data_IF_361998659857
#
_entry.id   IF_361998659857
#
_cell.length_a   1.000
_cell.length_b   1.000
_cell.length_c   1.000
_cell.angle_alpha   90.00
_cell.angle_beta   90.00
_cell.angle_gamma   90.00
#
_symmetry.space_group_name_H-M   'P 1'
#
loop_
_entity.id
_entity.type
_entity.pdbx_description
1 polymer ?
2 water ?
#
# COMPACT_ATOMS: atom_id res chain seq x y z
N UNK A 1 -22.25 -5.53 22.27
CA UNK A 1 -23.59 -5.34 21.76
C UNK A 1 -23.62 -4.54 20.47
N UNK A 2 -24.80 -4.46 19.84
CA UNK A 2 -24.92 -3.69 18.57
C UNK A 2 -24.41 -2.25 18.65
N UNK A 3 -24.79 -1.50 19.69
CA UNK A 3 -24.34 -0.11 19.81
C UNK A 3 -22.83 -0.03 19.88
N UNK A 4 -22.20 -0.93 20.64
CA UNK A 4 -20.73 -1.00 20.69
C UNK A 4 -20.14 -1.10 19.28
N UNK A 5 -20.65 -2.03 18.47
CA UNK A 5 -20.01 -2.28 17.18
C UNK A 5 -20.22 -1.14 16.20
N UNK A 6 -21.31 -0.38 16.34
CA UNK A 6 -21.46 0.81 15.53
C UNK A 6 -20.59 1.95 16.07
N UNK A 7 -20.32 1.91 17.37
CA UNK A 7 -19.41 2.86 17.99
C UNK A 7 -17.98 2.61 17.56
N UNK A 8 -17.66 1.36 17.26
CA UNK A 8 -16.37 1.02 16.70
C UNK A 8 -16.13 1.73 15.37
N UNK A 9 -17.11 1.66 14.47
CA UNK A 9 -17.00 2.37 13.20
C UNK A 9 -16.79 3.86 13.46
N UNK A 10 -17.63 4.44 14.32
CA UNK A 10 -17.46 5.82 14.72
C UNK A 10 -16.07 6.08 15.27
N UNK A 11 -15.46 5.09 15.94
CA UNK A 11 -14.14 5.30 16.52
C UNK A 11 -13.05 5.27 15.45
N UNK A 12 -13.15 4.35 14.48
CA UNK A 12 -12.22 4.35 13.36
C UNK A 12 -12.31 5.67 12.62
N UNK A 13 -13.51 6.24 12.53
CA UNK A 13 -13.67 7.47 11.78
C UNK A 13 -13.09 8.66 12.51
N UNK A 14 -13.19 8.68 13.83
CA UNK A 14 -12.58 9.75 14.61
C UNK A 14 -11.06 9.64 14.58
N UNK A 15 -10.53 8.43 14.47
CA UNK A 15 -9.08 8.25 14.31
C UNK A 15 -8.63 8.69 12.93
N UNK A 16 -9.45 8.42 11.91
CA UNK A 16 -9.17 8.90 10.56
C UNK A 16 -9.22 10.43 10.50
N UNK A 17 -10.20 11.05 11.15
CA UNK A 17 -10.23 12.51 11.18
C UNK A 17 -9.04 13.07 11.94
N UNK A 18 -8.71 12.46 13.08
CA UNK A 18 -7.53 12.87 13.83
C UNK A 18 -6.27 12.83 12.98
N UNK A 19 -6.08 11.73 12.22
CA UNK A 19 -4.90 11.62 11.38
C UNK A 19 -4.91 12.66 10.27
N UNK A 20 -6.07 12.86 9.63
CA UNK A 20 -6.14 13.87 8.58
C UNK A 20 -5.76 15.26 9.12
N UNK A 21 -6.30 15.63 10.29
CA UNK A 21 -6.03 16.94 10.86
C UNK A 21 -4.55 17.25 10.97
N UNK A 22 -3.71 16.21 11.09
CA UNK A 22 -2.27 16.42 11.20
C UNK A 22 -1.65 16.89 9.89
N UNK A 23 -2.40 16.82 8.79
CA UNK A 23 -1.97 17.28 7.48
C UNK A 23 -2.80 18.45 6.97
N UNK A 24 -3.76 18.95 7.75
CA UNK A 24 -4.64 19.99 7.25
C UNK A 24 -5.68 19.49 6.28
N UNK A 25 -5.99 18.19 6.31
CA UNK A 25 -6.91 17.56 5.38
C UNK A 25 -8.27 17.44 6.03
N UNK A 26 -9.33 17.60 5.23
CA UNK A 26 -10.71 17.40 5.68
C UNK A 26 -11.25 16.11 5.07
N UNK A 27 -11.61 15.15 5.93
CA UNK A 27 -12.31 13.96 5.47
C UNK A 27 -13.70 14.29 4.99
N UNK A 28 -14.18 13.51 4.04
CA UNK A 28 -15.54 13.61 3.51
C UNK A 28 -16.36 12.45 4.09
N UNK A 29 -17.13 12.72 5.14
CA UNK A 29 -17.82 11.63 5.83
C UNK A 29 -18.74 10.87 4.87
N UNK A 30 -19.52 11.58 4.06
CA UNK A 30 -20.44 10.90 3.16
C UNK A 30 -19.72 9.94 2.21
N UNK A 31 -18.43 10.14 1.96
CA UNK A 31 -17.66 9.26 1.09
C UNK A 31 -16.99 8.11 1.84
N UNK A 32 -16.74 8.26 3.13
CA UNK A 32 -16.01 7.28 3.92
C UNK A 32 -16.95 6.35 4.69
N UNK A 33 -17.91 6.93 5.41
CA UNK A 33 -18.73 6.14 6.34
C UNK A 33 -19.46 4.99 5.65
N UNK A 34 -20.11 5.17 4.50
CA UNK A 34 -20.78 4.01 3.88
C UNK A 34 -19.86 2.83 3.68
N UNK A 35 -18.61 3.09 3.27
CA UNK A 35 -17.63 2.03 3.08
C UNK A 35 -17.29 1.35 4.38
N UNK A 36 -17.17 2.12 5.47
CA UNK A 36 -16.90 1.54 6.77
C UNK A 36 -18.08 0.70 7.27
N UNK A 37 -19.31 1.14 6.99
CA UNK A 37 -20.47 0.39 7.47
C UNK A 37 -20.57 -0.94 6.75
N UNK A 38 -20.59 -0.91 5.42
CA UNK A 38 -20.57 -2.12 4.60
C UNK A 38 -19.62 -3.17 5.17
N UNK A 39 -18.47 -2.75 5.69
CA UNK A 39 -17.46 -3.66 6.21
C UNK A 39 -17.36 -3.62 7.74
N UNK A 40 -18.43 -3.18 8.41
CA UNK A 40 -18.41 -3.03 9.86
C UNK A 40 -18.17 -4.37 10.57
N UNK A 41 -18.59 -5.49 9.97
CA UNK A 41 -18.38 -6.79 10.62
C UNK A 41 -16.90 -7.11 10.78
N UNK A 42 -16.05 -6.67 9.85
CA UNK A 42 -14.61 -6.93 9.99
C UNK A 42 -13.95 -6.02 11.01
N UNK A 43 -14.54 -4.85 11.27
CA UNK A 43 -13.92 -3.86 12.14
C UNK A 43 -14.00 -4.24 13.61
N UNK A 44 -14.92 -5.12 13.98
CA UNK A 44 -15.14 -5.47 15.37
C UNK A 44 -14.94 -6.97 15.61
N UNK A 47 -10.30 -9.15 14.61
CA UNK A 47 -9.10 -9.36 13.83
C UNK A 47 -8.93 -8.30 12.75
N UNK A 48 -9.15 -7.05 13.11
CA UNK A 48 -9.10 -5.94 12.16
C UNK A 48 -7.72 -5.31 12.09
N UNK A 49 -7.22 -5.11 10.87
CA UNK A 49 -6.04 -4.29 10.62
C UNK A 49 -6.50 -3.02 9.94
N UNK A 50 -6.24 -1.88 10.57
CA UNK A 50 -6.58 -0.56 10.04
C UNK A 50 -5.29 0.24 9.98
N UNK A 51 -5.10 0.94 8.86
CA UNK A 51 -3.80 1.44 8.45
C UNK A 51 -4.00 2.81 7.82
N UNK A 52 -3.35 3.82 8.37
CA UNK A 52 -3.47 5.18 7.84
C UNK A 52 -2.14 5.52 7.21
N UNK A 53 -2.16 5.79 5.91
CA UNK A 53 -0.94 6.03 5.17
C UNK A 53 -0.98 7.43 4.57
N UNK A 54 0.08 8.18 4.81
CA UNK A 54 0.22 9.51 4.25
C UNK A 54 1.10 9.47 3.00
N UNK A 55 0.72 10.27 2.00
CA UNK A 55 1.54 10.47 0.81
C UNK A 55 1.68 11.97 0.60
N UNK A 56 2.91 12.45 0.63
CA UNK A 56 3.15 13.87 0.42
C UNK A 56 4.31 14.05 -0.53
N UNK A 57 4.18 15.01 -1.44
CA UNK A 57 5.30 15.49 -2.22
C UNK A 57 5.28 17.01 -2.28
N UNK A 58 6.22 17.56 -3.04
CA UNK A 58 6.09 18.94 -3.45
C UNK A 58 4.87 19.04 -4.35
N UNK A 59 3.87 19.83 -3.92
CA UNK A 59 2.59 20.15 -4.59
C UNK A 59 1.43 19.21 -4.23
N UNK A 60 1.62 18.20 -3.38
CA UNK A 60 0.47 17.35 -3.06
C UNK A 60 0.70 16.59 -1.76
N UNK A 61 -0.41 16.32 -1.07
CA UNK A 61 -0.39 15.60 0.22
C UNK A 61 -1.73 14.90 0.41
N UNK A 62 -1.73 13.58 0.54
CA UNK A 62 -3.00 12.85 0.65
C UNK A 62 -2.94 11.77 1.74
N UNK A 63 -4.11 11.40 2.21
CA UNK A 63 -4.26 10.46 3.31
C UNK A 63 -5.14 9.29 2.88
N UNK A 64 -4.61 8.09 2.91
CA UNK A 64 -5.37 6.90 2.62
C UNK A 64 -5.63 6.15 3.92
N UNK A 65 -6.74 5.41 3.92
CA UNK A 65 -7.05 4.44 4.96
C UNK A 65 -7.21 3.07 4.31
N UNK A 66 -6.68 2.06 4.98
CA UNK A 66 -6.74 0.67 4.52
C UNK A 66 -7.30 -0.17 5.65
N UNK A 67 -8.08 -1.19 5.28
CA UNK A 67 -8.79 -2.03 6.24
C UNK A 67 -8.75 -3.47 5.73
N UNK A 68 -8.32 -4.38 6.59
CA UNK A 68 -8.23 -5.78 6.20
C UNK A 68 -9.62 -6.39 6.07
N UNK A 69 -9.68 -7.42 5.21
CA UNK A 69 -10.91 -8.18 5.00
C UNK A 69 -10.50 -9.64 4.85
N UNK A 70 -10.91 -10.54 5.75
CA UNK A 70 -10.52 -11.94 5.61
C UNK A 70 -11.00 -12.52 4.29
N UNK A 71 -10.27 -13.52 3.78
CA UNK A 71 -10.67 -14.14 2.54
C UNK A 71 -12.01 -14.85 2.68
N UNK A 72 -12.25 -15.47 3.84
CA UNK A 72 -13.54 -16.09 4.12
C UNK A 72 -14.70 -15.14 3.91
N UNK A 73 -14.44 -13.85 3.93
CA UNK A 73 -15.46 -12.86 3.72
C UNK A 73 -15.85 -12.73 2.26
N UNK A 74 -15.13 -13.35 1.34
CA UNK A 74 -15.34 -13.13 -0.07
C UNK A 74 -14.65 -11.87 -0.58
N UNK A 75 -14.50 -11.81 -1.91
CA UNK A 75 -13.91 -10.67 -2.61
C UNK A 75 -14.57 -9.36 -2.17
N UNK A 76 -13.81 -8.43 -1.57
CA UNK A 76 -14.43 -7.20 -1.09
C UNK A 76 -14.69 -6.19 -2.18
N UNK A 77 -14.01 -6.29 -3.34
CA UNK A 77 -14.35 -5.40 -4.44
C UNK A 77 -15.71 -5.77 -5.02
N UNK A 78 -16.03 -7.06 -5.10
CA UNK A 78 -17.36 -7.44 -5.52
C UNK A 78 -18.40 -6.85 -4.59
N UNK A 79 -18.16 -6.95 -3.27
CA UNK A 79 -19.05 -6.33 -2.28
C UNK A 79 -19.29 -4.85 -2.58
N UNK A 80 -18.24 -4.07 -2.82
CA UNK A 80 -18.46 -2.64 -2.98
C UNK A 80 -19.16 -2.35 -4.30
N UNK A 81 -18.95 -3.17 -5.33
CA UNK A 81 -19.69 -2.98 -6.57
C UNK A 81 -21.15 -3.35 -6.37
N UNK A 82 -21.42 -4.51 -5.76
CA UNK A 82 -22.79 -4.91 -5.49
C UNK A 82 -23.50 -3.88 -4.63
N UNK A 83 -22.81 -3.33 -3.63
CA UNK A 83 -23.42 -2.36 -2.74
C UNK A 83 -23.58 -1.00 -3.37
N UNK A 84 -23.13 -0.82 -4.62
CA UNK A 84 -23.20 0.46 -5.30
C UNK A 84 -22.22 1.49 -4.83
N UNK A 85 -21.17 1.09 -4.09
CA UNK A 85 -20.19 2.01 -3.56
C UNK A 85 -19.10 2.39 -4.54
N UNK A 86 -18.94 1.67 -5.65
CA UNK A 86 -18.02 2.06 -6.68
C UNK A 86 -18.53 1.48 -7.98
N UNK A 87 -18.54 2.27 -9.06
CA UNK A 87 -19.06 1.76 -10.33
C UNK A 87 -17.99 0.94 -11.03
N UNK A 88 -18.38 -0.26 -11.45
CA UNK A 88 -17.44 -1.18 -12.08
C UNK A 88 -16.88 -0.56 -13.35
N UNK A 89 -15.59 -0.20 -13.33
CA UNK A 89 -14.96 0.49 -14.45
C UNK A 89 -15.22 -0.15 -15.81
N UNK A 90 -15.68 -1.41 -15.86
CA UNK A 90 -15.77 -2.13 -17.13
C UNK A 90 -14.41 -2.34 -17.79
N UNK A 91 -13.44 -2.87 -17.05
CA UNK A 91 -12.03 -2.90 -17.42
C UNK A 91 -11.40 -4.00 -16.57
N UNK A 92 -10.40 -4.74 -17.09
CA UNK A 92 -9.94 -5.96 -16.39
C UNK A 92 -9.61 -5.80 -14.91
N UNK A 93 -9.31 -4.58 -14.46
CA UNK A 93 -8.98 -4.40 -13.05
C UNK A 93 -10.17 -4.78 -12.17
N UNK A 94 -11.39 -4.75 -12.72
CA UNK A 94 -12.57 -5.24 -12.01
C UNK A 94 -12.40 -6.70 -11.59
N UNK A 95 -11.83 -7.53 -12.47
CA UNK A 95 -11.76 -8.96 -12.22
C UNK A 95 -10.50 -9.39 -11.50
N UNK A 96 -9.51 -8.50 -11.32
CA UNK A 96 -8.17 -8.95 -10.96
C UNK A 96 -8.08 -9.49 -9.54
N UNK A 97 -8.85 -8.94 -8.61
CA UNK A 97 -8.75 -9.42 -7.23
C UNK A 97 -9.33 -10.83 -7.12
N UNK A 98 -10.42 -11.09 -7.83
CA UNK A 98 -11.05 -12.40 -7.78
C UNK A 98 -10.25 -13.39 -8.58
N UNK A 99 -9.76 -12.97 -9.75
CA UNK A 99 -8.86 -13.78 -10.55
C UNK A 99 -7.64 -14.24 -9.76
N UNK A 100 -7.14 -13.40 -8.84
CA UNK A 100 -5.96 -13.74 -8.05
C UNK A 100 -6.29 -14.82 -7.03
N UNK A 101 -7.41 -14.66 -6.33
CA UNK A 101 -7.89 -15.68 -5.40
C UNK A 101 -8.14 -17.00 -6.13
N UNK A 102 -8.65 -16.92 -7.34
CA UNK A 102 -8.96 -18.11 -8.12
C UNK A 102 -7.69 -18.85 -8.53
N UNK A 103 -6.59 -18.13 -8.75
CA UNK A 103 -5.36 -18.76 -9.22
C UNK A 103 -4.32 -19.00 -8.12
N UNK A 104 -4.43 -18.32 -6.99
CA UNK A 104 -3.34 -18.33 -6.02
C UNK A 104 -3.88 -18.30 -4.59
N UNK A 105 -3.16 -18.89 -3.65
CA UNK A 105 -3.54 -18.79 -2.24
C UNK A 105 -3.40 -17.39 -1.69
N UNK A 106 -4.51 -16.69 -1.56
CA UNK A 106 -4.54 -15.38 -0.92
C UNK A 106 -4.79 -15.58 0.57
N UNK A 107 -3.92 -15.02 1.39
CA UNK A 107 -4.06 -15.18 2.84
C UNK A 107 -4.96 -14.13 3.48
N UNK A 108 -5.30 -13.05 2.75
CA UNK A 108 -6.08 -11.93 3.27
C UNK A 108 -6.31 -10.89 2.17
N UNK A 109 -7.43 -10.17 2.25
CA UNK A 109 -7.67 -8.99 1.41
C UNK A 109 -7.54 -7.73 2.24
N UNK A 110 -7.57 -6.59 1.55
CA UNK A 110 -7.72 -5.31 2.22
C UNK A 110 -8.42 -4.34 1.28
N UNK A 111 -9.24 -3.46 1.86
CA UNK A 111 -9.82 -2.36 1.12
C UNK A 111 -9.06 -1.10 1.49
N UNK A 112 -9.14 -0.11 0.62
CA UNK A 112 -8.33 1.10 0.75
C UNK A 112 -9.13 2.25 0.18
N UNK A 113 -9.19 3.34 0.93
CA UNK A 113 -9.81 4.55 0.45
C UNK A 113 -8.88 5.72 0.63
N UNK A 114 -9.31 6.85 0.08
CA UNK A 114 -8.65 8.13 0.27
C UNK A 114 -9.68 9.07 0.89
N UNK A 115 -9.30 9.80 1.94
CA UNK A 115 -10.30 10.44 2.79
C UNK A 115 -11.09 11.53 2.11
N UNK A 116 -10.69 11.99 0.91
CA UNK A 116 -11.53 12.96 0.23
C UNK A 116 -12.37 12.35 -0.87
N UNK A 117 -11.97 11.22 -1.44
CA UNK A 117 -12.75 10.62 -2.52
C UNK A 117 -13.37 9.27 -2.20
N UNK A 118 -13.02 8.69 -1.06
CA UNK A 118 -13.58 7.41 -0.67
C UNK A 118 -12.83 6.24 -1.25
N UNK A 119 -13.56 5.20 -1.64
CA UNK A 119 -12.96 3.96 -2.07
C UNK A 119 -12.17 4.15 -3.37
N UNK A 120 -11.00 3.52 -3.42
CA UNK A 120 -10.25 3.48 -4.67
C UNK A 120 -9.42 2.21 -4.92
N UNK A 121 -9.18 1.38 -3.91
CA UNK A 121 -8.04 0.48 -3.97
C UNK A 121 -8.27 -0.78 -3.14
N UNK A 122 -7.79 -1.94 -3.65
CA UNK A 122 -7.79 -3.18 -2.87
C UNK A 122 -6.40 -3.82 -2.91
N UNK A 123 -6.14 -4.64 -1.88
CA UNK A 123 -4.91 -5.39 -1.69
C UNK A 123 -5.21 -6.89 -1.67
N UNK A 124 -4.25 -7.69 -2.15
CA UNK A 124 -4.32 -9.15 -2.06
C UNK A 124 -3.00 -9.68 -1.50
N UNK A 125 -3.06 -10.23 -0.28
CA UNK A 125 -1.86 -10.69 0.40
C UNK A 125 -1.63 -12.17 0.15
N UNK A 126 -0.37 -12.55 0.13
CA UNK A 126 -0.05 -13.95 -0.02
C UNK A 126 0.61 -14.47 1.26
N UNK A 127 0.49 -15.77 1.55
CA UNK A 127 1.21 -16.33 2.70
C UNK A 127 2.71 -16.15 2.53
N UNK A 128 3.38 -15.81 3.63
CA UNK A 128 4.81 -15.53 3.55
C UNK A 128 5.59 -16.78 3.20
N UNK A 129 5.13 -17.95 3.66
CA UNK A 129 5.77 -19.21 3.32
C UNK A 129 5.30 -19.75 1.97
N UNK A 130 4.49 -19.01 1.23
CA UNK A 130 4.01 -19.49 -0.05
C UNK A 130 3.85 -18.32 -1.03
N UNK A 131 4.90 -17.52 -1.19
CA UNK A 131 4.78 -16.36 -2.05
C UNK A 131 4.93 -16.75 -3.52
N UNK A 132 4.16 -16.15 -4.40
CA UNK A 132 4.35 -16.40 -5.84
C UNK A 132 5.43 -15.49 -6.42
N UNK A 133 5.95 -15.93 -7.57
CA UNK A 133 6.83 -15.13 -8.38
C UNK A 133 6.12 -14.55 -9.61
N UNK A 134 6.90 -13.82 -10.41
CA UNK A 134 6.39 -13.15 -11.61
C UNK A 134 5.72 -14.14 -12.56
N UNK A 135 6.22 -15.38 -12.62
CA UNK A 135 5.66 -16.36 -13.55
C UNK A 135 4.23 -16.75 -13.17
N UNK A 136 4.01 -17.09 -11.89
CA UNK A 136 2.65 -17.36 -11.42
C UNK A 136 1.74 -16.14 -11.59
N UNK A 137 2.23 -14.95 -11.26
CA UNK A 137 1.37 -13.76 -11.28
C UNK A 137 0.89 -13.43 -12.68
N UNK A 138 1.69 -13.68 -13.72
CA UNK A 138 1.18 -13.49 -15.08
C UNK A 138 0.42 -14.70 -15.61
N UNK A 139 0.32 -15.80 -14.84
CA UNK A 139 -0.64 -16.85 -15.11
C UNK A 139 -2.06 -16.44 -14.81
N UNK A 140 -2.29 -15.19 -14.42
CA UNK A 140 -3.61 -14.67 -14.08
C UNK A 140 -4.11 -13.87 -15.27
N UNK A 141 -5.22 -14.25 -15.90
CA UNK A 141 -5.60 -13.63 -17.18
C UNK A 141 -5.89 -12.14 -17.12
N UNK A 142 -6.37 -11.61 -16.00
CA UNK A 142 -6.67 -10.18 -15.95
C UNK A 142 -5.50 -9.37 -15.43
N UNK A 143 -4.39 -10.01 -15.10
CA UNK A 143 -3.15 -9.28 -14.87
C UNK A 143 -2.77 -8.52 -16.14
N UNK A 144 -2.18 -7.34 -16.03
CA UNK A 144 -1.80 -6.59 -17.24
C UNK A 144 -0.72 -7.30 -18.04
N UNK A 145 -0.80 -7.23 -19.35
CA UNK A 145 0.32 -7.64 -20.21
C UNK A 145 1.67 -7.14 -19.74
N UNK A 146 1.70 -5.93 -19.15
CA UNK A 146 2.94 -5.35 -18.68
C UNK A 146 3.70 -6.25 -17.71
N UNK A 147 3.01 -7.10 -16.96
CA UNK A 147 3.71 -7.91 -15.97
C UNK A 147 4.64 -8.89 -16.66
N UNK A 148 4.13 -9.65 -17.63
CA UNK A 148 4.98 -10.59 -18.35
C UNK A 148 6.02 -9.86 -19.18
N UNK A 149 5.62 -8.73 -19.77
CA UNK A 149 6.51 -7.97 -20.63
C UNK A 149 7.70 -7.40 -19.89
N UNK A 150 7.65 -7.32 -18.56
CA UNK A 150 8.75 -6.83 -17.76
C UNK A 150 9.41 -7.93 -16.95
N UNK A 151 9.11 -9.19 -17.25
CA UNK A 151 9.68 -10.28 -16.48
C UNK A 151 11.18 -10.41 -16.71
N UNK A 152 11.67 -10.12 -17.91
CA UNK A 152 13.12 -10.06 -18.11
C UNK A 152 13.74 -9.07 -17.14
N UNK A 153 13.24 -7.83 -17.15
CA UNK A 153 13.76 -6.77 -16.29
C UNK A 153 13.68 -7.17 -14.80
N UNK A 154 12.51 -7.69 -14.36
CA UNK A 154 12.36 -8.06 -12.96
C UNK A 154 13.39 -9.11 -12.57
N UNK A 155 13.54 -10.13 -13.41
CA UNK A 155 14.50 -11.18 -13.13
C UNK A 155 15.92 -10.65 -13.18
N UNK A 156 16.24 -9.80 -14.15
CA UNK A 156 17.59 -9.25 -14.19
C UNK A 156 17.92 -8.48 -12.92
N UNK A 157 16.93 -7.88 -12.25
CA UNK A 157 17.20 -7.16 -11.01
C UNK A 157 16.90 -7.99 -9.76
N UNK A 158 16.67 -9.28 -9.92
CA UNK A 158 16.42 -10.10 -8.75
C UNK A 158 15.12 -9.81 -8.04
N UNK A 159 14.14 -9.22 -8.73
CA UNK A 159 12.80 -9.03 -8.18
C UNK A 159 12.01 -10.26 -8.59
N UNK A 160 11.88 -11.21 -7.67
CA UNK A 160 11.08 -12.41 -7.93
C UNK A 160 9.90 -12.56 -6.97
N UNK A 161 10.12 -12.86 -5.69
CA UNK A 161 9.01 -13.18 -4.81
C UNK A 161 8.16 -11.95 -4.52
N UNK A 162 6.84 -12.11 -4.69
CA UNK A 162 5.87 -11.04 -4.45
C UNK A 162 5.09 -11.37 -3.19
N UNK A 163 4.99 -10.39 -2.27
CA UNK A 163 4.36 -10.57 -0.97
C UNK A 163 2.89 -10.20 -0.97
N UNK A 164 2.49 -9.27 -1.85
CA UNK A 164 1.09 -8.94 -2.06
C UNK A 164 1.02 -8.07 -3.30
N UNK A 165 -0.18 -7.91 -3.83
CA UNK A 165 -0.45 -6.94 -4.87
C UNK A 165 -1.47 -5.92 -4.38
N UNK A 166 -1.57 -4.80 -5.09
CA UNK A 166 -2.67 -3.87 -4.84
C UNK A 166 -3.21 -3.39 -6.18
N UNK A 167 -4.47 -2.96 -6.16
CA UNK A 167 -5.19 -2.59 -7.36
C UNK A 167 -5.82 -1.22 -7.14
N UNK A 168 -5.64 -0.33 -8.10
CA UNK A 168 -6.21 1.00 -8.03
C UNK A 168 -7.27 1.08 -9.11
N UNK A 169 -8.52 1.17 -8.71
CA UNK A 169 -9.61 1.15 -9.68
C UNK A 169 -9.84 2.51 -10.30
N UNK A 170 -9.43 3.57 -9.61
CA UNK A 170 -9.56 4.90 -10.17
C UNK A 170 -8.52 5.14 -11.25
N UNK A 171 -7.28 4.76 -10.98
CA UNK A 171 -6.18 4.93 -11.94
C UNK A 171 -5.95 3.71 -12.83
N UNK A 172 -6.58 2.57 -12.53
CA UNK A 172 -6.43 1.34 -13.33
C UNK A 172 -4.98 0.89 -13.39
N UNK A 173 -4.41 0.69 -12.20
CA UNK A 173 -3.01 0.34 -12.05
C UNK A 173 -2.88 -0.80 -11.05
N UNK A 174 -1.73 -1.47 -11.09
CA UNK A 174 -1.38 -2.54 -10.17
C UNK A 174 -0.01 -2.27 -9.59
N UNK A 175 0.18 -2.67 -8.34
CA UNK A 175 1.47 -2.66 -7.67
C UNK A 175 1.85 -4.09 -7.33
N UNK A 176 3.06 -4.50 -7.72
CA UNK A 176 3.61 -5.79 -7.30
C UNK A 176 4.59 -5.53 -6.18
N UNK A 177 4.28 -6.00 -4.97
CA UNK A 177 5.12 -5.72 -3.81
C UNK A 177 6.13 -6.85 -3.66
N UNK A 178 7.32 -6.64 -4.23
CA UNK A 178 8.39 -7.60 -4.15
C UNK A 178 8.98 -7.63 -2.75
N UNK A 179 9.36 -8.82 -2.30
CA UNK A 179 9.92 -9.04 -0.97
C UNK A 179 11.10 -9.97 -1.12
N UNK A 180 11.81 -10.20 -0.01
CA UNK A 180 12.98 -11.08 0.00
C UNK A 180 14.05 -10.59 -1.00
N UNK A 181 14.43 -9.34 -0.81
CA UNK A 181 15.35 -8.67 -1.71
C UNK A 181 16.80 -9.05 -1.38
N UNK A 182 17.58 -9.39 -2.40
CA UNK A 182 19.01 -9.57 -2.17
C UNK A 182 19.63 -8.21 -1.97
N UNK A 183 20.62 -8.14 -1.06
CA UNK A 183 21.30 -6.87 -0.80
C UNK A 183 21.90 -6.27 -2.08
N UNK A 184 22.22 -7.11 -3.07
CA UNK A 184 22.78 -6.62 -4.32
C UNK A 184 21.76 -5.79 -5.11
N UNK A 185 20.49 -6.19 -5.07
CA UNK A 185 19.44 -5.41 -5.72
C UNK A 185 19.41 -4.00 -5.18
N UNK A 186 19.66 -3.85 -3.88
CA UNK A 186 19.52 -2.56 -3.22
C UNK A 186 20.82 -1.77 -3.20
N UNK A 187 21.93 -2.38 -3.63
CA UNK A 187 23.17 -1.65 -3.81
C UNK A 187 22.95 -0.45 -4.71
N UNK A 188 23.66 0.64 -4.41
CA UNK A 188 23.40 1.91 -5.07
C UNK A 188 23.46 1.80 -6.59
N UNK A 189 24.49 1.13 -7.11
CA UNK A 189 24.62 0.99 -8.55
C UNK A 189 23.45 0.22 -9.16
N UNK A 190 23.00 -0.84 -8.49
CA UNK A 190 21.81 -1.54 -8.94
C UNK A 190 20.59 -0.61 -8.96
N UNK A 191 20.40 0.17 -7.89
CA UNK A 191 19.23 1.02 -7.82
C UNK A 191 19.25 2.05 -8.94
N UNK A 192 20.43 2.66 -9.18
CA UNK A 192 20.55 3.71 -10.20
C UNK A 192 20.31 3.16 -11.61
N UNK A 193 20.84 1.98 -11.91
CA UNK A 193 20.55 1.35 -13.21
C UNK A 193 19.05 1.14 -13.36
N UNK A 194 18.42 0.52 -12.36
CA UNK A 194 17.00 0.22 -12.44
C UNK A 194 16.16 1.47 -12.67
N UNK A 195 16.43 2.53 -11.90
CA UNK A 195 15.66 3.76 -12.07
C UNK A 195 15.85 4.32 -13.46
N UNK A 196 17.09 4.27 -13.98
CA UNK A 196 17.38 4.90 -15.26
C UNK A 196 16.90 4.05 -16.42
N UNK A 197 16.80 2.74 -16.23
CA UNK A 197 16.17 1.89 -17.23
C UNK A 197 14.67 2.18 -17.32
N UNK A 198 14.02 2.45 -16.19
CA UNK A 198 12.61 2.76 -16.18
C UNK A 198 12.31 4.23 -16.46
N UNK A 199 13.35 5.03 -16.70
CA UNK A 199 13.18 6.44 -17.03
C UNK A 199 12.48 7.23 -15.94
N UNK A 200 12.95 7.12 -14.71
CA UNK A 200 12.28 7.76 -13.58
C UNK A 200 13.25 8.71 -12.89
N UNK A 201 12.71 9.45 -11.94
CA UNK A 201 13.48 10.42 -11.17
C UNK A 201 14.63 9.73 -10.44
N UNK A 202 15.84 10.26 -10.62
CA UNK A 202 17.02 9.61 -10.07
C UNK A 202 17.18 10.03 -8.62
N UNK A 203 17.25 9.09 -7.67
CA UNK A 203 17.47 9.46 -6.28
C UNK A 203 18.87 10.01 -6.06
N UNK A 204 19.01 10.84 -5.03
CA UNK A 204 20.34 11.31 -4.65
C UNK A 204 20.93 10.39 -3.59
N UNK A 205 22.01 10.82 -2.95
CA UNK A 205 22.70 9.93 -2.04
C UNK A 205 21.84 9.60 -0.83
N UNK A 206 21.03 10.56 -0.36
CA UNK A 206 20.10 10.28 0.73
C UNK A 206 19.10 9.22 0.31
N UNK A 207 18.43 9.43 -0.84
CA UNK A 207 17.51 8.44 -1.34
C UNK A 207 18.11 7.05 -1.42
N UNK A 208 19.34 6.96 -1.93
CA UNK A 208 19.99 5.67 -2.13
C UNK A 208 20.30 4.98 -0.80
N UNK A 209 20.64 5.75 0.24
CA UNK A 209 20.82 5.16 1.56
C UNK A 209 19.49 4.64 2.11
N UNK A 210 18.39 5.32 1.80
CA UNK A 210 17.07 4.81 2.10
C UNK A 210 16.83 3.49 1.38
N UNK A 211 17.00 3.47 0.06
CA UNK A 211 16.71 2.27 -0.72
C UNK A 211 17.53 1.08 -0.25
N UNK A 212 18.74 1.32 0.24
CA UNK A 212 19.56 0.24 0.80
C UNK A 212 18.88 -0.43 1.99
N UNK A 213 17.99 0.28 2.68
CA UNK A 213 17.28 -0.25 3.86
C UNK A 213 15.98 -0.95 3.52
N UNK A 214 15.60 -1.03 2.24
CA UNK A 214 14.26 -1.44 1.88
C UNK A 214 14.01 -2.91 2.19
N UNK A 215 12.80 -3.21 2.66
CA UNK A 215 12.35 -4.60 2.71
C UNK A 215 11.47 -4.99 1.53
N UNK A 216 10.87 -4.02 0.85
CA UNK A 216 10.09 -4.29 -0.35
C UNK A 216 10.35 -3.23 -1.40
N UNK A 217 10.21 -3.63 -2.66
CA UNK A 217 10.24 -2.70 -3.79
C UNK A 217 9.00 -2.97 -4.62
N UNK A 218 8.32 -1.91 -5.05
CA UNK A 218 7.16 -2.18 -5.86
C UNK A 218 6.98 -1.20 -7.01
N UNK A 219 6.87 -1.73 -8.22
CA UNK A 219 6.50 -0.90 -9.38
C UNK A 219 5.00 -0.78 -9.50
N UNK A 220 4.57 0.17 -10.33
CA UNK A 220 3.17 0.33 -10.68
C UNK A 220 3.06 0.09 -12.19
N UNK A 221 2.11 -0.75 -12.58
CA UNK A 221 1.93 -1.08 -13.99
C UNK A 221 0.50 -0.77 -14.40
N UNK A 222 0.24 -0.81 -15.71
CA UNK A 222 -1.09 -0.53 -16.23
C UNK A 222 -1.33 -1.43 -17.42
N UNK A 223 -2.60 -1.47 -17.88
CA UNK A 223 -2.99 -2.28 -19.02
C UNK A 223 -2.84 -1.58 -20.36
N UNK A 224 -2.53 -0.29 -20.37
CA UNK A 224 -2.35 0.41 -21.63
C UNK A 224 -0.99 0.12 -22.26
N UNK A 225 0.07 0.05 -21.46
CA UNK A 225 1.41 -0.12 -21.98
C UNK A 225 2.23 -1.00 -21.04
N UNK A 226 3.36 -1.47 -21.56
CA UNK A 226 4.32 -2.22 -20.78
C UNK A 226 5.24 -1.37 -19.95
N UNK A 227 5.03 -0.07 -19.94
CA UNK A 227 5.94 0.86 -19.27
C UNK A 227 5.50 1.10 -17.83
N UNK A 228 6.36 0.71 -16.89
CA UNK A 228 6.12 0.92 -15.47
C UNK A 228 5.93 2.40 -15.19
N UNK A 229 4.85 2.74 -14.49
CA UNK A 229 4.49 4.14 -14.29
C UNK A 229 5.38 4.82 -13.27
N UNK A 230 5.76 4.08 -12.23
CA UNK A 230 6.58 4.61 -11.14
C UNK A 230 7.02 3.42 -10.30
N UNK A 231 7.83 3.70 -9.29
CA UNK A 231 8.47 2.66 -8.49
C UNK A 231 8.65 3.17 -7.07
N UNK A 232 8.47 2.29 -6.09
CA UNK A 232 8.53 2.69 -4.69
C UNK A 232 9.44 1.75 -3.93
N UNK A 233 10.29 2.33 -3.08
CA UNK A 233 11.12 1.57 -2.14
C UNK A 233 10.55 1.75 -0.74
N UNK A 234 10.30 0.63 -0.05
CA UNK A 234 9.59 0.62 1.23
C UNK A 234 10.50 0.15 2.35
N UNK A 235 10.58 0.94 3.41
CA UNK A 235 11.41 0.64 4.58
C UNK A 235 10.51 0.55 5.80
N UNK A 236 10.76 -0.45 6.63
CA UNK A 236 9.97 -0.69 7.83
C UNK A 236 10.83 -0.40 9.04
N UNK A 237 10.30 0.35 9.99
CA UNK A 237 11.14 0.75 11.11
C UNK A 237 10.29 1.39 12.20
N UNK A 238 10.81 1.33 13.43
CA UNK A 238 10.24 2.05 14.56
C UNK A 238 10.61 3.52 14.57
N UNK A 239 11.66 3.91 13.85
CA UNK A 239 12.22 5.27 13.90
C UNK A 239 11.27 6.28 13.26
N UNK A 240 10.87 7.34 13.97
CA UNK A 240 10.00 8.36 13.38
C UNK A 240 10.70 9.38 12.51
N UNK A 241 11.99 9.22 12.18
CA UNK A 241 12.75 10.28 11.53
C UNK A 241 13.29 9.93 10.16
N UNK A 242 12.91 8.78 9.58
CA UNK A 242 13.62 8.25 8.41
C UNK A 242 13.12 8.79 7.07
N UNK A 243 12.50 9.97 7.03
CA UNK A 243 11.92 10.40 5.75
C UNK A 243 13.09 10.75 4.83
N UNK A 244 13.23 10.08 3.69
CA UNK A 244 14.37 10.36 2.82
C UNK A 244 14.29 11.73 2.15
N UNK A 245 14.25 12.79 2.95
CA UNK A 245 14.17 14.14 2.45
C UNK A 245 15.07 15.02 3.30
N UNK A 246 15.67 16.02 2.67
CA UNK A 246 16.46 17.03 3.37
C UNK A 246 15.70 18.32 3.53
N UNK A 247 14.48 18.38 3.01
CA UNK A 247 13.60 19.54 3.16
C UNK A 247 13.05 19.57 4.57
N UNK A 248 13.35 20.66 5.30
CA UNK A 248 12.99 20.72 6.72
C UNK A 248 11.49 20.66 6.93
N UNK A 249 10.70 21.10 5.94
CA UNK A 249 9.27 20.95 6.03
C UNK A 249 8.89 19.48 6.06
N UNK A 250 9.33 18.74 5.04
CA UNK A 250 9.14 17.29 5.01
C UNK A 250 9.61 16.65 6.31
N UNK A 251 10.85 16.91 6.69
CA UNK A 251 11.40 16.30 7.90
C UNK A 251 10.46 16.53 9.09
N UNK A 252 9.82 17.70 9.14
CA UNK A 252 8.93 18.03 10.24
C UNK A 252 7.57 17.36 10.06
N UNK A 253 7.01 17.47 8.86
CA UNK A 253 5.72 16.85 8.55
C UNK A 253 5.72 15.36 8.86
N UNK A 254 6.76 14.64 8.44
CA UNK A 254 6.73 13.20 8.54
C UNK A 254 7.04 12.73 9.95
N UNK A 255 7.95 13.42 10.65
CA UNK A 255 8.16 13.11 12.06
C UNK A 255 6.94 13.45 12.90
N UNK A 256 6.18 14.45 12.49
CA UNK A 256 4.97 14.82 13.21
C UNK A 256 3.92 13.73 13.04
N UNK A 257 3.66 13.35 11.80
CA UNK A 257 2.70 12.26 11.55
C UNK A 257 3.13 10.98 12.26
N UNK A 258 4.42 10.65 12.17
CA UNK A 258 4.93 9.40 12.71
C UNK A 258 4.70 9.30 14.20
N UNK A 259 4.73 10.42 14.90
CA UNK A 259 4.65 10.40 16.34
C UNK A 259 3.26 10.73 16.88
N UNK A 260 2.36 11.21 16.01
CA UNK A 260 1.06 11.71 16.43
C UNK A 260 -0.12 10.98 15.81
N UNK A 261 0.10 10.20 14.77
CA UNK A 261 -0.99 9.44 14.16
C UNK A 261 -1.63 8.54 15.23
N UNK A 262 -2.96 8.40 15.20
CA UNK A 262 -3.64 7.67 16.29
C UNK A 262 -3.24 6.21 16.35
N UNK A 263 -3.11 5.69 17.57
CA UNK A 263 -2.73 4.31 17.82
C UNK A 263 -3.59 3.79 18.98
N UNK A 264 -4.39 2.77 18.72
CA UNK A 264 -5.30 2.15 19.68
C UNK A 264 -4.57 1.45 20.86
N UNK A 265 -3.25 1.57 21.02
CA UNK A 265 -2.49 0.83 22.01
C UNK A 265 -1.73 1.80 22.90
N UNK A 266 -1.68 1.49 24.20
CA UNK A 266 -1.15 2.45 25.14
C UNK A 266 0.35 2.26 25.37
N UNK A 267 0.86 1.04 25.23
CA UNK A 267 2.27 0.82 25.45
C UNK A 267 3.14 0.86 24.21
N UNK A 268 2.77 0.09 23.20
CA UNK A 268 3.70 -0.29 22.13
C UNK A 268 4.25 0.90 21.38
N UNK A 269 5.54 0.81 21.02
CA UNK A 269 6.11 1.71 20.03
C UNK A 269 5.68 1.21 18.66
N UNK A 270 4.92 2.03 17.95
CA UNK A 270 4.30 1.57 16.72
C UNK A 270 5.34 1.38 15.61
N UNK A 271 5.09 0.40 14.75
CA UNK A 271 5.93 0.14 13.59
C UNK A 271 5.50 0.96 12.39
N UNK A 272 6.48 1.55 11.68
CA UNK A 272 6.23 2.46 10.57
C UNK A 272 6.73 1.88 9.26
N UNK A 273 6.08 2.27 8.16
CA UNK A 273 6.46 1.85 6.82
C UNK A 273 6.62 3.10 5.97
N UNK A 274 7.87 3.41 5.62
CA UNK A 274 8.25 4.54 4.78
C UNK A 274 8.32 4.13 3.31
N UNK A 275 7.98 5.06 2.44
CA UNK A 275 8.08 4.82 1.01
C UNK A 275 8.80 5.95 0.30
N UNK A 276 9.70 5.58 -0.59
CA UNK A 276 10.31 6.52 -1.52
C UNK A 276 9.78 6.17 -2.90
N UNK A 277 9.01 7.06 -3.49
CA UNK A 277 8.39 6.78 -4.77
C UNK A 277 9.04 7.64 -5.85
N UNK A 278 9.51 6.99 -6.92
CA UNK A 278 10.14 7.68 -8.04
C UNK A 278 9.28 7.50 -9.27
N UNK A 279 8.86 8.61 -9.87
CA UNK A 279 8.04 8.65 -11.06
C UNK A 279 8.82 9.37 -12.16
N UNK A 280 8.29 9.51 -13.38
CA UNK A 280 9.07 10.22 -14.41
C UNK A 280 9.28 11.68 -14.10
N UNK A 281 8.37 12.29 -13.35
CA UNK A 281 8.41 13.73 -13.14
C UNK A 281 8.84 14.15 -11.75
N UNK A 282 8.88 13.24 -10.77
CA UNK A 282 9.20 13.67 -9.42
C UNK A 282 9.59 12.47 -8.57
N UNK A 283 10.04 12.76 -7.35
CA UNK A 283 10.01 11.81 -6.26
C UNK A 283 9.14 12.35 -5.13
N UNK A 284 8.54 11.44 -4.37
CA UNK A 284 7.79 11.82 -3.18
C UNK A 284 7.83 10.67 -2.17
N UNK A 285 7.24 10.93 -1.00
CA UNK A 285 7.48 10.15 0.19
C UNK A 285 6.16 9.71 0.81
N UNK A 286 6.16 8.49 1.33
CA UNK A 286 5.00 7.89 1.94
C UNK A 286 5.36 7.48 3.36
N UNK A 287 4.38 7.56 4.25
CA UNK A 287 4.50 7.08 5.62
C UNK A 287 3.16 6.45 6.01
N UNK A 288 3.18 5.14 6.23
CA UNK A 288 2.01 4.41 6.68
C UNK A 288 2.16 4.13 8.16
N UNK A 289 1.04 4.21 8.87
CA UNK A 289 1.03 4.04 10.32
C UNK A 289 -0.18 3.20 10.70
N UNK A 290 0.03 2.04 11.30
CA UNK A 290 -1.09 1.22 11.76
C UNK A 290 -1.86 1.92 12.89
N UNK A 291 -3.19 1.82 12.81
CA UNK A 291 -4.05 2.24 13.92
C UNK A 291 -4.47 1.06 14.79
N UNK A 292 -5.06 0.03 14.20
CA UNK A 292 -5.35 -1.23 14.88
C UNK A 292 -4.63 -2.35 14.12
N UNK A 293 -4.02 -3.27 14.86
CA UNK A 293 -3.30 -4.39 14.26
C UNK A 293 -3.70 -5.68 14.95
N UNK A 294 -3.38 -6.79 14.31
CA UNK A 294 -3.54 -8.12 14.87
C UNK A 294 -2.18 -8.65 15.30
N UNK A 295 -2.22 -9.66 16.19
CA UNK A 295 -1.00 -10.36 16.55
C UNK A 295 -0.35 -11.01 15.33
N UNK A 296 -1.17 -11.47 14.39
CA UNK A 296 -0.64 -12.00 13.13
C UNK A 296 0.16 -10.93 12.41
N UNK A 297 -0.46 -9.77 12.19
CA UNK A 297 0.22 -8.68 11.50
C UNK A 297 1.42 -8.18 12.29
N UNK A 298 1.42 -8.37 13.61
CA UNK A 298 2.58 -8.00 14.41
C UNK A 298 3.76 -8.91 14.11
N UNK A 299 3.50 -10.21 14.03
CA UNK A 299 4.53 -11.14 13.60
C UNK A 299 4.99 -10.88 12.18
N UNK A 300 4.04 -10.55 11.30
CA UNK A 300 4.42 -10.18 9.94
C UNK A 300 5.42 -9.02 9.94
N UNK A 301 5.09 -7.93 10.63
CA UNK A 301 6.00 -6.80 10.68
C UNK A 301 7.26 -7.10 11.47
N UNK A 302 7.20 -8.06 12.40
CA UNK A 302 8.39 -8.51 13.10
C UNK A 302 9.38 -9.13 12.11
N UNK A 303 8.88 -10.00 11.24
CA UNK A 303 9.73 -10.71 10.29
C UNK A 303 10.57 -9.76 9.44
N UNK A 304 10.04 -8.56 9.17
CA UNK A 304 10.75 -7.61 8.32
C UNK A 304 11.84 -6.86 9.09
N UNK A 305 11.70 -6.75 10.42
CA UNK A 305 12.61 -5.99 11.29
C UNK A 305 12.60 -4.50 10.98
#
# INVERSE_FOLDING_TARGET
GPMSEAADVERVYAAMEEAAGLLGVACARDKIYPLLSTFQDTLVEGGSVVWFSMASGRHSTELDFSISVPTSHGDPYATVVEKGLFPATGHPVDDLLADTQKHLPVSMFAIDGEVTGGFKKTYAFFPTDNMPGVAELSAIPSMPPAVAENAELFARYGLDKVQMTSMDYKKRQVNLYFSELSAQTLEAESVLALVRELGLHVPNELGLKFCKRSFSVYPTLNWETGKIDRLCFAVISNDPTLVPSSDEGDIEKFHNYATKAPYAYVGEKRTLVYGLTLSPKEEYYKLGAPYHITDVFRGLLKAFDSLED
#
